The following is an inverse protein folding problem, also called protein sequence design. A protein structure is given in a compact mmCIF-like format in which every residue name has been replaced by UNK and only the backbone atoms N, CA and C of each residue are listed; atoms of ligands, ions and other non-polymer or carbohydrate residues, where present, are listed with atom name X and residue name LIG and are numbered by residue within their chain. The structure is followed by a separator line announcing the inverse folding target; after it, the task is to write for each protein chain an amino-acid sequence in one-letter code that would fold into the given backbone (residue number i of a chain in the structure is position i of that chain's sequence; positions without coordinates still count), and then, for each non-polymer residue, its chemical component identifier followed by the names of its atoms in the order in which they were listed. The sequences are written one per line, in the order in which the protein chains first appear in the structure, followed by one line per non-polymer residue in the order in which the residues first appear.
data_IF_448783275441
#
_entry.id   IF_448783275441
#
_cell.length_a   1.000
_cell.length_b   1.000
_cell.length_c   1.000
_cell.angle_alpha   90.00
_cell.angle_beta   90.00
_cell.angle_gamma   90.00
#
_symmetry.space_group_name_H-M   'P 1'
#
loop_
_entity.id
_entity.type
_entity.pdbx_description
1 polymer ?
#
# COMPACT_ATOMS: atom_id res chain seq x y z
N UNK A 1 -4.71 39.93 86.36
CA UNK A 1 -4.22 38.70 86.53
C UNK A 1 -2.89 38.56 85.37
N UNK A 2 -1.80 38.19 86.10
CA UNK A 2 -1.25 37.43 84.78
C UNK A 2 -1.51 36.29 84.26
N UNK A 3 -1.08 35.92 82.64
CA UNK A 3 -0.50 34.64 82.13
C UNK A 3 -0.41 35.08 80.73
N UNK A 4 0.68 34.84 80.02
CA UNK A 4 1.61 34.02 80.41
C UNK A 4 1.34 32.29 79.97
N UNK A 5 1.70 31.35 79.16
CA UNK A 5 2.96 31.73 78.00
C UNK A 5 1.71 30.55 76.55
N UNK A 6 2.28 30.38 75.65
CA UNK A 6 3.74 30.57 74.73
C UNK A 6 3.58 30.40 73.44
N UNK A 7 4.45 30.05 72.63
CA UNK A 7 4.92 30.00 71.23
C UNK A 7 4.00 28.88 70.22
N UNK A 8 3.58 28.74 69.31
CA UNK A 8 4.83 28.34 68.09
C UNK A 8 3.97 28.61 66.86
N UNK A 9 4.66 28.61 66.01
CA UNK A 9 4.45 29.17 65.00
C UNK A 9 4.61 28.29 63.54
N UNK A 10 3.59 28.44 62.84
CA UNK A 10 3.72 27.68 61.00
C UNK A 10 2.28 28.75 60.48
N UNK A 11 2.91 28.27 59.22
CA UNK A 11 2.18 29.09 58.12
C UNK A 11 1.25 28.21 57.07
N UNK A 12 0.16 29.39 56.49
CA UNK A 12 -0.13 28.95 55.02
C UNK A 12 -1.33 28.31 55.10
N UNK A 13 -2.39 28.92 54.71
CA UNK A 13 -3.69 28.01 53.63
C UNK A 13 -3.62 27.05 52.60
N UNK A 14 -4.05 26.72 52.64
CA UNK A 14 -4.72 26.17 50.68
C UNK A 14 -5.45 25.20 50.92
N UNK A 15 -6.33 24.93 49.62
CA UNK A 15 -6.91 23.67 49.64
C UNK A 15 -8.86 23.20 50.14
N UNK A 16 -9.56 24.09 50.46
CA UNK A 16 -10.82 23.75 50.12
C UNK A 16 -11.62 24.40 49.15
N UNK A 17 -12.91 24.07 48.12
CA UNK A 17 -13.39 23.02 48.25
C UNK A 17 -13.67 22.34 46.95
N UNK A 18 -14.34 21.15 47.12
CA UNK A 18 -15.15 20.43 45.95
C UNK A 18 -15.56 21.65 44.79
N UNK A 19 -15.28 20.93 43.45
CA UNK A 19 -15.25 19.61 42.81
C UNK A 19 -16.91 19.69 42.53
N UNK A 20 -17.96 19.49 41.76
CA UNK A 20 -18.99 19.73 40.73
C UNK A 20 -19.88 20.96 40.62
N UNK A 21 -19.46 21.54 39.30
CA UNK A 21 -20.39 21.97 38.59
C UNK A 21 -20.55 21.05 37.11
N UNK A 22 -22.00 20.46 36.70
CA UNK A 22 -22.10 19.68 36.21
C UNK A 22 -22.58 20.96 34.49
N UNK A 23 -21.90 21.35 33.92
CA UNK A 23 -21.53 22.29 32.67
C UNK A 23 -22.15 21.14 31.51
N UNK A 24 -23.32 21.39 30.83
CA UNK A 24 -24.14 20.24 30.14
C UNK A 24 -22.97 20.68 28.91
N UNK A 25 -22.05 20.02 28.62
CA UNK A 25 -21.44 20.04 27.36
C UNK A 25 -22.14 19.00 26.81
N UNK A 26 -23.31 18.68 25.74
CA UNK A 26 -24.00 17.64 25.11
C UNK A 26 -22.75 16.87 24.23
N UNK A 27 -22.85 15.46 24.75
CA UNK A 27 -22.26 14.52 23.64
C UNK A 27 -22.35 13.99 22.78
N UNK A 28 -22.62 15.38 21.59
CA UNK A 28 -22.39 15.08 20.43
C UNK A 28 -21.35 14.39 20.09
N UNK A 29 -21.08 12.99 20.04
CA UNK A 29 -20.35 11.73 19.59
C UNK A 29 -20.35 12.42 18.37
N UNK A 30 -18.65 13.12 18.18
CA UNK A 30 -18.35 13.55 16.63
C UNK A 30 -17.78 11.55 16.12
N UNK A 31 -18.61 11.38 15.30
CA UNK A 31 -18.43 10.37 14.45
C UNK A 31 -17.21 10.85 13.51
N UNK A 32 -15.78 10.84 14.00
CA UNK A 32 -14.97 10.83 13.27
C UNK A 32 -14.75 9.58 12.25
N UNK A 33 -15.56 9.94 10.98
CA UNK A 33 -15.82 9.19 10.00
C UNK A 33 -13.82 8.69 8.99
N UNK A 34 -14.03 8.03 9.67
CA UNK A 34 -12.49 7.61 8.91
C UNK A 34 -12.90 7.07 7.61
N UNK A 35 -13.15 7.99 6.69
CA UNK A 35 -13.31 7.52 5.06
C UNK A 35 -11.97 7.17 4.70
N UNK A 36 -12.57 5.57 4.63
CA UNK A 36 -11.29 4.60 3.69
C UNK A 36 -10.67 5.47 2.65
N UNK A 37 -9.34 5.50 2.87
CA UNK A 37 -8.31 5.77 2.33
C UNK A 37 -8.05 4.70 1.37
N UNK A 38 -9.23 4.30 0.39
CA UNK A 38 -9.09 3.39 -0.41
C UNK A 38 -7.90 3.58 -1.48
N UNK A 39 -6.71 3.28 -1.43
CA UNK A 39 -5.32 3.77 -2.24
C UNK A 39 -5.57 3.52 -3.85
N UNK A 40 -6.29 4.15 -4.42
CA UNK A 40 -6.71 3.74 -5.94
C UNK A 40 -5.40 3.53 -6.91
N UNK A 41 -5.05 2.58 -7.36
CA UNK A 41 -4.03 2.30 -8.14
C UNK A 41 -4.15 2.86 -9.77
N UNK A 42 -3.03 2.42 -10.57
CA UNK A 42 -3.48 2.29 -12.19
C UNK A 42 -2.63 0.78 -12.01
N UNK A 43 -4.15 0.20 -12.84
CA UNK A 43 -3.15 -1.01 -13.74
C UNK A 43 -3.01 -1.16 -15.13
N UNK A 44 -2.21 -1.31 -15.65
CA UNK A 44 -1.65 -0.98 -17.00
C UNK A 44 -1.36 -2.59 -17.74
N UNK A 45 -2.25 -2.62 -18.69
CA UNK A 45 -2.36 -3.85 -19.57
C UNK A 45 -0.82 -3.31 -20.47
N UNK A 46 0.46 -3.58 -20.16
CA UNK A 46 1.47 -3.36 -20.82
C UNK A 46 2.26 -4.19 -21.84
N UNK A 47 1.14 -4.23 -22.90
CA UNK A 47 1.48 -5.60 -23.91
C UNK A 47 2.13 -5.11 -25.21
N UNK A 48 3.56 -4.03 -24.43
CA UNK A 48 4.41 -3.43 -25.80
C UNK A 48 5.56 -4.03 -25.37
N UNK A 49 6.52 -4.45 -26.35
CA UNK A 49 7.52 -5.27 -26.38
C UNK A 49 8.71 -4.24 -25.00
N UNK A 50 9.45 -4.50 -24.10
CA UNK A 50 10.44 -3.84 -23.15
C UNK A 50 11.47 -2.73 -23.59
N UNK A 51 11.38 -2.92 -24.68
CA UNK A 51 12.29 -1.44 -25.26
C UNK A 51 11.53 -0.36 -26.21
N UNK A 52 10.27 -0.89 -25.92
CA UNK A 52 9.06 0.71 -26.43
C UNK A 52 9.08 1.52 -24.97
N UNK A 53 9.14 3.03 -25.36
CA UNK A 53 8.50 3.94 -24.75
C UNK A 53 7.64 3.89 -23.94
N UNK A 54 6.56 3.69 -23.50
CA UNK A 54 5.82 2.70 -22.70
C UNK A 54 6.32 2.22 -21.16
N UNK A 55 7.51 1.22 -21.20
CA UNK A 55 7.41 0.93 -20.56
C UNK A 55 8.86 2.13 -19.58
N UNK A 56 9.39 2.90 -20.39
CA UNK A 56 10.22 3.59 -19.82
C UNK A 56 9.52 5.11 -19.41
N UNK A 57 8.03 5.29 -19.85
CA UNK A 57 7.04 6.47 -19.07
C UNK A 57 6.32 5.94 -17.99
N UNK A 58 5.74 4.69 -17.56
CA UNK A 58 4.98 4.02 -16.38
C UNK A 58 6.12 3.74 -15.21
N UNK A 59 7.77 3.85 -15.80
CA UNK A 59 8.83 3.66 -14.66
C UNK A 59 8.80 5.57 -14.34
N UNK A 60 8.60 6.50 -15.19
CA UNK A 60 8.91 7.73 -14.72
C UNK A 60 7.67 8.15 -14.01
N UNK A 61 6.19 7.34 -14.76
CA UNK A 61 5.25 7.39 -13.80
C UNK A 61 5.23 7.60 -12.13
N UNK A 62 5.59 6.34 -12.21
CA UNK A 62 6.13 5.49 -10.65
C UNK A 62 7.08 6.74 -10.05
N UNK A 63 7.95 7.12 -10.68
CA UNK A 63 9.08 7.76 -9.92
C UNK A 63 8.54 9.40 -9.50
N UNK A 64 7.30 10.08 -10.28
CA UNK A 64 6.65 11.46 -10.06
C UNK A 64 5.96 11.13 -9.11
N UNK A 65 5.00 9.77 -8.73
CA UNK A 65 4.06 9.38 -8.44
C UNK A 65 4.16 7.93 -7.11
N UNK A 66 5.28 8.29 -6.29
CA UNK A 66 5.76 7.71 -5.66
C UNK A 66 4.49 6.78 -4.73
N UNK A 67 3.34 7.38 -3.86
CA UNK A 67 2.68 6.86 -3.50
C UNK A 67 1.37 5.99 -4.72
N UNK A 68 1.40 6.58 -5.17
CA UNK A 68 0.25 5.62 -6.26
C UNK A 68 0.69 4.49 -6.23
N UNK A 69 -0.35 3.30 -6.07
CA UNK A 69 0.33 1.53 -6.59
C UNK A 69 0.18 1.29 -8.27
N UNK A 70 1.12 1.28 -8.77
CA UNK A 70 0.85 0.32 -9.93
C UNK A 70 1.08 -0.97 -10.27
N UNK A 71 0.50 -1.52 -10.98
CA UNK A 71 0.03 -2.93 -11.53
C UNK A 71 0.33 -2.81 -13.06
N UNK A 72 1.54 -3.47 -13.35
CA UNK A 72 1.85 -3.99 -14.87
C UNK A 72 1.07 -5.61 -15.48
N UNK A 73 0.63 -5.59 -16.60
CA UNK A 73 0.48 -7.01 -16.66
C UNK A 73 1.54 -6.82 -18.21
N UNK A 74 2.13 -8.22 -18.17
CA UNK A 74 3.49 -8.19 -18.89
C UNK A 74 2.49 -9.54 -19.97
N UNK A 75 2.37 -9.18 -21.54
CA UNK A 75 2.24 -10.34 -22.09
C UNK A 75 3.25 -10.68 -23.27
N UNK A 76 4.10 -11.76 -22.93
CA UNK A 76 5.14 -11.83 -24.16
C UNK A 76 4.76 -12.09 -25.43
N UNK A 77 3.83 -13.34 -25.13
CA UNK A 77 3.14 -14.03 -26.57
C UNK A 77 1.70 -14.56 -26.31
N UNK A 78 0.33 -13.68 -25.40
CA UNK A 78 -0.60 -14.52 -25.02
C UNK A 78 -0.21 -15.70 -23.91
N UNK A 79 0.72 -15.52 -23.31
CA UNK A 79 1.28 -16.36 -22.56
C UNK A 79 2.89 -16.20 -22.29
N UNK A 80 3.67 -16.85 -21.66
CA UNK A 80 5.04 -16.47 -21.13
C UNK A 80 6.29 -16.62 -22.50
N UNK A 81 5.38 -16.51 -23.18
CA UNK A 81 6.27 -17.26 -24.93
C UNK A 81 7.27 -18.52 -25.17
N UNK A 82 7.51 -19.01 -25.78
CA UNK A 82 7.96 -20.12 -26.39
C UNK A 82 9.46 -20.19 -25.05
N UNK A 83 10.12 -18.68 -25.03
CA UNK A 83 11.28 -19.24 -23.87
C UNK A 83 11.50 -18.08 -23.21
N UNK A 84 12.62 -17.73 -22.51
CA UNK A 84 12.94 -16.74 -21.37
C UNK A 84 13.13 -15.04 -22.12
N UNK A 85 12.83 -14.48 -22.00
CA UNK A 85 13.23 -13.06 -23.24
C UNK A 85 13.88 -12.11 -21.98
N UNK A 86 15.29 -11.69 -22.25
CA UNK A 86 16.39 -11.07 -21.22
C UNK A 86 15.77 -9.48 -21.31
N UNK A 87 14.91 -9.09 -22.15
CA UNK A 87 14.50 -7.81 -22.36
C UNK A 87 13.38 -7.90 -21.59
N UNK A 88 12.17 -8.53 -21.05
CA UNK A 88 11.91 -8.72 -20.55
C UNK A 88 12.04 -9.33 -18.86
N UNK A 89 12.81 -9.99 -18.89
CA UNK A 89 13.52 -10.22 -17.43
C UNK A 89 14.08 -8.80 -16.86
N UNK A 90 14.65 -7.98 -17.94
CA UNK A 90 15.42 -6.94 -16.92
C UNK A 90 14.01 -5.55 -16.88
N UNK A 91 13.16 -5.60 -17.80
CA UNK A 91 12.12 -4.95 -17.30
C UNK A 91 10.92 -5.04 -16.15
N UNK A 92 11.18 -6.09 -16.06
CA UNK A 92 10.71 -6.91 -14.51
C UNK A 92 11.16 -6.31 -13.48
N UNK A 93 12.52 -6.76 -13.44
CA UNK A 93 13.46 -6.64 -12.77
C UNK A 93 13.40 -4.37 -12.48
N UNK A 94 13.46 -3.81 -13.44
CA UNK A 94 13.47 -2.67 -13.26
C UNK A 94 12.39 -2.04 -12.78
N UNK A 95 11.14 -2.40 -12.29
CA UNK A 95 9.79 -2.31 -12.45
C UNK A 95 9.57 -2.45 -10.98
N UNK A 96 9.88 -4.07 -10.53
CA UNK A 96 9.98 -4.33 -9.19
C UNK A 96 10.98 -3.45 -8.21
N UNK A 97 11.77 -3.08 -8.85
CA UNK A 97 13.14 -2.26 -8.31
C UNK A 97 12.93 -0.44 -7.61
N UNK A 98 11.54 0.14 -8.75
CA UNK A 98 11.03 0.73 -8.35
C UNK A 98 9.12 0.85 -7.69
N UNK A 99 9.25 -0.23 -6.87
CA UNK A 99 7.94 -0.36 -6.34
C UNK A 99 6.70 -0.53 -7.22
N UNK A 100 6.36 -0.72 -8.76
CA UNK A 100 5.74 -1.44 -9.84
C UNK A 100 5.43 -3.18 -9.29
N UNK A 101 4.14 -3.66 -9.08
CA UNK A 101 3.61 -4.71 -9.07
C UNK A 101 3.73 -5.37 -10.64
N UNK A 102 4.57 -6.30 -10.99
CA UNK A 102 4.31 -6.98 -12.20
C UNK A 102 3.79 -8.47 -12.25
N UNK A 103 2.55 -8.65 -12.86
CA UNK A 103 1.62 -9.76 -13.11
C UNK A 103 2.06 -10.17 -14.47
N UNK A 104 1.86 -11.94 -14.96
CA UNK A 104 1.99 -12.52 -16.02
C UNK A 104 0.80 -12.53 -16.64
N UNK A 105 0.27 -12.44 -17.92
CA UNK A 105 -0.91 -12.56 -18.57
C UNK A 105 -1.51 -13.95 -19.44
N UNK A 106 -1.74 -14.93 -18.43
CA UNK A 106 -2.32 -16.25 -19.12
C UNK A 106 -3.44 -16.33 -19.33
N UNK A 107 -4.02 -16.53 -21.27
CA UNK A 107 -5.33 -16.71 -21.63
C UNK A 107 -5.72 -18.43 -21.51
N UNK A 108 -6.99 -18.08 -20.57
CA UNK A 108 -7.63 -19.35 -20.25
C UNK A 108 -8.57 -19.75 -21.38
N UNK A 109 -8.85 -19.52 -22.69
CA UNK A 109 -9.39 -19.77 -23.58
C UNK A 109 -11.27 -19.73 -23.13
N UNK A 110 -11.84 -18.73 -22.33
CA UNK A 110 -12.85 -18.92 -21.79
C UNK A 110 -12.79 -20.55 -20.99
N UNK A 111 -11.70 -20.74 -20.31
CA UNK A 111 -11.72 -22.33 -19.88
C UNK A 111 -11.95 -23.25 -20.53
N UNK A 112 -11.66 -23.18 -21.98
CA UNK A 112 -11.24 -24.00 -22.49
C UNK A 112 -10.13 -24.88 -22.55
N UNK A 113 -9.19 -23.85 -22.27
CA UNK A 113 -7.59 -24.37 -21.66
C UNK A 113 -7.30 -25.62 -20.55
N UNK A 114 -6.45 -26.44 -21.15
CA UNK A 114 -6.64 -27.43 -20.04
C UNK A 114 -5.53 -26.76 -18.93
N UNK A 115 -5.72 -27.17 -17.35
CA UNK A 115 -5.65 -26.58 -15.97
C UNK A 115 -3.77 -26.76 -16.45
N UNK A 116 -3.40 -28.06 -16.68
CA UNK A 116 -1.81 -28.47 -16.71
C UNK A 116 -1.09 -27.38 -17.60
N UNK A 117 -1.42 -26.98 -18.98
CA UNK A 117 -0.95 -26.09 -19.61
C UNK A 117 -0.91 -24.70 -18.98
N UNK A 118 -2.03 -24.55 -18.40
CA UNK A 118 -2.26 -23.22 -17.33
C UNK A 118 -1.19 -23.12 -16.45
N UNK A 119 -1.35 -24.17 -15.72
CA UNK A 119 0.12 -24.23 -14.42
C UNK A 119 1.33 -23.97 -14.95
N UNK A 120 1.48 -24.92 -16.25
CA UNK A 120 3.12 -24.83 -17.38
C UNK A 120 3.37 -23.12 -17.34
N UNK A 121 2.43 -22.51 -18.12
CA UNK A 121 2.05 -20.96 -18.32
C UNK A 121 2.69 -19.78 -17.15
N UNK A 122 1.83 -20.58 -15.50
CA UNK A 122 2.24 -19.62 -14.45
C UNK A 122 3.35 -19.97 -14.07
N UNK A 123 3.94 -21.28 -13.96
CA UNK A 123 5.24 -21.57 -13.97
C UNK A 123 6.52 -21.13 -14.67
N UNK A 124 6.33 -21.16 -15.82
CA UNK A 124 6.98 -20.29 -16.73
C UNK A 124 7.27 -18.53 -16.34
N UNK A 125 6.07 -17.91 -16.10
CA UNK A 125 6.15 -16.40 -15.84
C UNK A 125 6.84 -16.52 -14.59
N UNK A 126 6.82 -17.27 -13.41
CA UNK A 126 7.37 -17.29 -12.05
C UNK A 126 9.27 -17.60 -12.36
N UNK A 127 9.55 -18.60 -13.24
CA UNK A 127 10.65 -19.16 -13.26
C UNK A 127 11.86 -18.31 -14.40
N UNK A 128 10.99 -17.85 -14.90
CA UNK A 128 11.35 -16.63 -16.25
C UNK A 128 11.71 -15.28 -15.74
N UNK A 129 10.87 -14.63 -15.16
CA UNK A 129 10.35 -13.36 -15.34
C UNK A 129 10.35 -13.05 -14.10
N UNK A 130 10.31 -13.99 -12.98
CA UNK A 130 10.01 -13.68 -11.50
C UNK A 130 8.80 -12.70 -11.43
N UNK A 131 7.81 -12.72 -12.04
CA UNK A 131 6.35 -12.19 -11.48
C UNK A 131 6.20 -12.01 -10.12
N UNK A 132 5.63 -11.29 -9.83
CA UNK A 132 4.75 -11.34 -8.45
C UNK A 132 3.30 -11.93 -8.53
N UNK A 133 2.99 -12.30 -9.37
CA UNK A 133 1.80 -12.37 -9.66
C UNK A 133 1.13 -13.21 -11.23
N UNK A 134 0.24 -13.69 -11.32
CA UNK A 134 -0.82 -13.76 -12.53
C UNK A 134 -2.39 -12.73 -12.68
#
# INVERSE_FOLDING_TARGET
MNLIENSSSRSASIAVATVLLLGLVGAAATRTSFAATSNSGIVIPLYTYPTDGSWSASLQAKKAHPNVPIIAIINPSDGPGGSSDSNYVQGVKNFQAAGIIVIGYVATGYASHGMSDLDAQISRYKNWYSVNGI
#
